data_IF_162810650620
#
_entry.id   IF_162810650620
#
_cell.length_a   1.000
_cell.length_b   1.000
_cell.length_c   1.000
_cell.angle_alpha   90.00
_cell.angle_beta   90.00
_cell.angle_gamma   90.00
#
_symmetry.space_group_name_H-M   'P 1'
#
loop_
_entity.id
_entity.type
_entity.pdbx_description
1 polymer ?
#
# COMPACT_ATOMS: atom_id res chain seq x y z
N UNK A 1 -19.37 7.77 0.49
CA UNK A 1 -18.75 7.38 -0.12
C UNK A 1 -17.60 7.77 0.56
N UNK A 2 -16.69 7.12 0.96
CA UNK A 2 -15.17 7.56 0.86
C UNK A 2 -14.46 7.05 0.03
N UNK A 3 -14.45 8.39 -1.09
CA UNK A 3 -13.08 8.04 -2.15
C UNK A 3 -11.62 8.26 -1.27
N UNK A 4 -10.98 6.78 -1.59
CA UNK A 4 -9.62 6.52 -1.32
C UNK A 4 -8.18 7.22 -2.27
N UNK A 5 -8.15 8.49 -1.65
CA UNK A 5 -6.81 8.97 -2.21
C UNK A 5 -5.74 8.48 -2.15
N UNK A 6 -4.60 8.93 -2.90
CA UNK A 6 -3.36 8.23 -2.96
C UNK A 6 -2.59 8.80 -1.57
N UNK A 7 -2.68 10.12 -1.06
CA UNK A 7 -2.73 10.46 -0.10
C UNK A 7 -2.96 10.41 1.12
N UNK A 8 -4.23 9.75 1.20
CA UNK A 8 -4.71 8.89 2.42
C UNK A 8 -3.36 7.12 2.69
N UNK A 9 -3.30 6.43 1.53
CA UNK A 9 -2.57 5.37 1.60
C UNK A 9 -1.24 5.82 1.89
N UNK A 10 -0.94 6.47 1.39
CA UNK A 10 0.17 7.46 1.81
C UNK A 10 0.36 7.21 3.22
N UNK A 11 -0.67 8.28 3.66
CA UNK A 11 -0.43 8.55 5.49
C UNK A 11 -0.31 7.62 5.97
N UNK A 12 -1.49 6.25 5.60
CA UNK A 12 -1.62 5.14 6.21
C UNK A 12 -0.17 4.63 6.27
N UNK A 13 0.70 4.49 5.09
CA UNK A 13 1.93 3.49 5.18
C UNK A 13 2.83 4.35 5.37
N UNK A 14 3.35 5.69 5.88
CA UNK A 14 4.20 6.16 6.49
C UNK A 14 3.89 6.15 7.77
N UNK A 15 2.32 6.57 8.36
CA UNK A 15 2.31 5.81 9.93
C UNK A 15 2.79 4.73 10.35
N UNK A 16 2.98 3.74 9.84
CA UNK A 16 2.99 2.93 9.98
C UNK A 16 4.25 2.13 10.05
N UNK A 17 5.03 2.98 8.78
CA UNK A 17 6.63 2.64 9.00
C UNK A 17 7.37 4.02 9.32
N UNK A 18 6.69 4.94 10.04
CA UNK A 18 7.47 6.01 10.97
C UNK A 18 8.64 5.84 11.24
N UNK A 19 8.56 4.59 12.47
CA UNK A 19 9.91 4.17 12.89
C UNK A 19 11.20 3.71 12.11
N UNK A 20 10.37 3.26 11.44
CA UNK A 20 11.67 2.19 10.11
C UNK A 20 12.32 3.58 9.05
N UNK A 21 11.27 5.02 8.96
CA UNK A 21 11.47 5.96 8.02
C UNK A 21 12.70 6.71 8.24
N UNK A 22 12.46 6.78 9.61
CA UNK A 22 13.08 7.96 10.84
C UNK A 22 14.70 6.87 11.00
N UNK A 23 14.49 5.95 11.13
CA UNK A 23 15.42 5.00 11.54
C UNK A 23 16.58 5.09 10.28
N UNK A 24 15.86 5.28 8.84
CA UNK A 24 16.71 5.02 7.90
C UNK A 24 17.40 6.51 7.44
N UNK A 25 16.94 7.70 8.62
CA UNK A 25 17.11 9.08 8.35
C UNK A 25 16.31 9.78 7.30
N UNK A 26 15.33 8.98 6.64
CA UNK A 26 14.34 10.01 5.73
C UNK A 26 13.42 10.93 6.96
N UNK A 27 12.70 11.91 5.74
CA UNK A 27 11.89 12.58 6.20
C UNK A 27 10.02 12.17 5.65
N UNK A 28 9.38 11.92 6.96
CA UNK A 28 8.11 11.56 6.26
C UNK A 28 7.11 12.59 5.43
N UNK A 29 7.51 13.34 4.90
CA UNK A 29 7.20 14.80 4.50
C UNK A 29 7.50 14.57 2.86
N UNK A 30 8.69 14.23 3.05
CA UNK A 30 9.27 14.54 2.21
C UNK A 30 9.87 12.81 0.99
N UNK A 31 8.79 12.25 0.78
CA UNK A 31 9.22 10.87 0.70
C UNK A 31 9.03 10.63 -1.02
N UNK A 32 9.95 10.24 -1.68
CA UNK A 32 9.46 10.33 -3.59
C UNK A 32 9.32 8.86 -3.49
N UNK A 33 8.01 9.33 -4.87
CA UNK A 33 7.40 8.79 -5.22
C UNK A 33 8.29 7.20 -5.81
N UNK A 34 9.04 7.07 -6.45
CA UNK A 34 9.80 6.43 -6.37
C UNK A 34 10.86 5.08 -5.43
N UNK A 35 10.42 5.69 -4.45
CA UNK A 35 11.02 5.43 -3.26
C UNK A 35 11.23 3.73 -2.58
N UNK A 36 12.31 2.79 -3.25
CA UNK A 36 11.28 1.13 -2.99
C UNK A 36 11.94 1.19 -1.27
N UNK A 37 10.45 1.19 -0.98
CA UNK A 37 10.62 0.65 0.97
C UNK A 37 11.43 -0.51 0.89
N UNK A 38 11.77 -1.73 0.38
CA UNK A 38 12.04 -2.85 0.50
C UNK A 38 13.90 -2.07 0.37
N UNK A 39 14.47 -1.63 -0.23
CA UNK A 39 15.52 -1.94 -1.08
C UNK A 39 16.05 -0.83 0.04
N UNK A 40 15.53 0.15 0.10
CA UNK A 40 15.68 1.38 1.37
C UNK A 40 15.98 0.89 2.57
N UNK A 41 15.63 -1.00 3.02
CA UNK A 41 15.70 -1.76 4.12
C UNK A 41 14.66 -0.80 4.91
N UNK A 42 13.26 -0.05 4.60
CA UNK A 42 12.11 0.90 5.31
C UNK A 42 11.20 -0.36 5.65
N UNK A 43 11.23 -1.43 4.66
CA UNK A 43 10.21 -2.61 5.41
C UNK A 43 10.84 -3.77 4.68
N UNK A 44 10.60 -4.83 5.12
CA UNK A 44 11.31 -5.92 5.05
C UNK A 44 10.19 -6.64 4.09
N UNK A 45 10.60 -8.22 3.23
CA UNK A 45 9.77 -9.06 2.81
C UNK A 45 8.32 -9.26 3.80
N UNK A 46 8.58 -9.53 5.03
CA UNK A 46 7.64 -10.17 5.68
C UNK A 46 6.71 -9.01 6.12
N UNK A 47 6.98 -7.84 6.32
CA UNK A 47 6.66 -6.53 6.89
C UNK A 47 5.36 -5.89 5.90
N UNK A 48 5.61 -6.14 4.25
CA UNK A 48 5.44 -6.22 3.41
C UNK A 48 3.82 -6.83 2.97
N UNK A 49 3.99 -7.96 3.50
CA UNK A 49 2.57 -8.69 3.38
C UNK A 49 1.30 -8.77 4.59
N UNK A 50 1.85 -8.14 5.43
CA UNK A 50 1.32 -7.32 7.01
C UNK A 50 0.89 -5.94 6.51
N UNK A 51 1.41 -4.83 5.59
CA UNK A 51 1.29 -3.49 4.97
C UNK A 51 -0.50 -3.51 3.89
N UNK A 52 -0.02 -4.60 3.33
CA UNK A 52 -0.97 -4.52 2.01
C UNK A 52 -2.32 -5.80 3.32
N UNK A 53 -2.04 -6.38 3.85
CA UNK A 53 -3.46 -6.86 4.62
C UNK A 53 -4.13 -5.42 5.46
N UNK A 54 -3.08 -4.52 5.77
CA UNK A 54 -3.77 -3.85 7.12
C UNK A 54 -3.90 -2.56 5.65
N UNK A 55 -3.59 -2.60 4.47
CA UNK A 55 -4.42 -1.69 3.73
C UNK A 55 -6.03 -2.30 3.40
N UNK A 56 -5.71 -3.97 2.80
CA UNK A 56 -7.15 -4.12 2.46
C UNK A 56 -8.10 -4.59 3.21
N UNK A 57 -7.87 -4.54 4.53
CA UNK A 57 -8.58 -4.30 5.64
C UNK A 57 -9.12 -2.67 5.80
N UNK A 58 -8.25 -1.77 5.81
CA UNK A 58 -8.28 -0.47 6.27
C UNK A 58 -9.18 -0.17 5.27
N UNK A 59 -9.17 0.11 4.17
CA UNK A 59 -10.09 0.18 2.76
C UNK A 59 -11.25 -0.41 2.12
N UNK A 60 -11.15 -1.76 2.61
CA UNK A 60 -12.26 -2.57 1.92
C UNK A 60 -11.60 -3.01 0.85
N UNK A 61 -10.46 -3.29 0.10
CA UNK A 61 -10.20 -3.67 -1.26
C UNK A 61 -9.20 -4.53 -0.91
N UNK A 62 -9.19 -5.40 -2.45
CA UNK A 62 -8.61 -6.85 -2.63
C UNK A 62 -7.09 -6.67 -3.50
N UNK A 63 -6.32 -6.78 -3.16
CA UNK A 63 -5.27 -6.32 -4.07
C UNK A 63 -4.66 -7.80 -4.31
N UNK A 64 -4.94 -8.01 -5.59
CA UNK A 64 -4.13 -9.36 -6.09
C UNK A 64 -2.94 -8.97 -6.43
N UNK A 65 -2.31 -10.10 -5.42
CA UNK A 65 -1.02 -10.20 -5.95
C UNK A 65 -0.09 -11.14 -6.88
N UNK A 66 -0.41 -11.71 -7.62
CA UNK A 66 -0.65 -12.66 -9.16
C UNK A 66 -0.43 -11.41 -10.23
N UNK A 67 -1.33 -10.22 -10.13
CA UNK A 67 -1.27 -8.90 -11.37
C UNK A 67 -0.47 -7.95 -11.02
N UNK A 68 0.66 -8.21 -9.82
CA UNK A 68 1.24 -6.98 -9.29
C UNK A 68 2.79 -7.35 -9.13
N UNK A 69 3.69 -7.15 -9.52
CA UNK A 69 5.11 -6.75 -9.94
C UNK A 69 5.42 -6.73 -8.22
N UNK A 70 6.38 -7.40 -7.71
CA UNK A 70 6.76 -7.09 -6.36
C UNK A 70 7.62 -5.90 -6.35
N UNK A 71 8.51 -5.65 -7.07
CA UNK A 71 8.64 -3.88 -7.14
C UNK A 71 7.83 -2.89 -7.49
N UNK A 72 6.80 -3.03 -8.06
CA UNK A 72 5.87 -2.48 -7.54
C UNK A 72 4.65 -1.59 -6.37
N UNK A 73 4.57 -2.66 -5.43
CA UNK A 73 4.40 -3.18 -4.43
C UNK A 73 5.51 -2.93 -3.27
N UNK A 74 6.69 -2.74 -3.29
CA UNK A 74 7.81 -2.01 -2.94
C UNK A 74 7.69 -0.78 -3.03
N UNK A 75 7.51 -0.40 -4.11
CA UNK A 75 7.83 1.38 -4.21
C UNK A 75 6.37 2.10 -3.68
N UNK A 76 6.64 3.21 -2.71
CA UNK A 76 6.25 3.70 -2.50
C UNK A 76 4.78 4.23 -3.23
N UNK A 77 5.11 5.40 -4.13
CA UNK A 77 4.42 5.80 -5.25
C UNK A 77 2.97 4.77 -6.20
N UNK A 78 3.98 4.07 -6.63
CA UNK A 78 3.30 3.23 -7.41
C UNK A 78 2.18 1.92 -6.49
N UNK A 79 2.46 1.83 -5.29
CA UNK A 79 1.31 1.10 -4.38
C UNK A 79 0.51 2.22 -3.97
N UNK A 80 0.62 3.38 -3.50
CA UNK A 80 -0.19 4.56 -2.87
C UNK A 80 -1.25 4.59 -4.45
N UNK A 81 -0.49 5.06 -5.79
CA UNK A 81 -1.43 5.03 -6.86
C UNK A 81 -2.61 3.79 -7.21
N UNK A 82 -1.82 2.75 -7.51
CA UNK A 82 -2.72 1.50 -7.29
C UNK A 82 -3.68 1.29 -6.35
N UNK A 83 -3.25 1.49 -4.97
CA UNK A 83 -4.79 1.36 -3.74
C UNK A 83 -5.89 2.62 -4.28
N UNK A 84 -5.43 3.81 -4.75
CA UNK A 84 -6.46 4.69 -5.12
C UNK A 84 -7.19 4.25 -6.59
N UNK A 85 -6.34 3.51 -7.24
CA UNK A 85 -6.72 3.22 -8.47
C UNK A 85 -8.46 2.10 -8.21
N UNK A 86 -7.61 1.29 -7.14
CA UNK A 86 -8.66 -0.47 -7.01
C UNK A 86 -9.68 0.40 -6.13
N UNK A 87 -9.84 1.45 -5.51
CA UNK A 87 -10.66 2.07 -4.72
C UNK A 87 -11.74 2.28 -5.27
N UNK A 88 -11.43 3.34 -6.84
CA UNK A 88 -12.22 3.33 -7.93
C UNK A 88 -12.80 3.12 -8.69
N UNK A 89 -12.61 1.31 -8.69
CA UNK A 89 -13.55 0.56 -9.25
C UNK A 89 -14.51 0.02 -8.30
N UNK A 90 -15.85 -0.02 -8.38
CA UNK A 90 -16.59 -0.62 -7.52
C UNK A 90 -16.55 -2.04 -7.99
N UNK A 91 -15.74 -2.66 -7.44
CA UNK A 91 -16.03 -4.13 -7.56
C UNK A 91 -17.06 -4.86 -7.04
N UNK A 92 -18.54 -4.48 -7.44
CA UNK A 92 -19.17 -4.67 -7.15
C UNK A 92 -19.18 -6.24 -8.44
N UNK A 93 -18.23 -7.34 -8.03
CA UNK A 93 -18.40 -8.83 -8.08
C UNK A 93 -18.60 -9.38 -6.85
N UNK A 94 -19.61 -9.79 -6.79
CA UNK A 94 -20.40 -10.88 -6.08
C UNK A 94 -19.33 -11.88 -5.61
N UNK A 95 -19.67 -12.59 -4.81
CA UNK A 95 -18.96 -13.90 -4.36
C UNK A 95 -20.54 -14.45 -4.34
N UNK A 96 -21.20 -15.22 -4.85
CA UNK A 96 -21.74 -16.25 -5.04
C UNK A 96 -21.55 -17.55 -4.25
N UNK A 97 -22.04 -18.02 -3.53
CA UNK A 97 -22.00 -19.51 -3.68
C UNK A 97 -20.47 -19.79 -2.34
N UNK A 98 -20.46 -20.29 -1.07
CA UNK A 98 -20.11 -21.28 -0.54
C UNK A 98 -21.17 -22.23 -0.30
N UNK A 99 -21.24 -23.71 -0.15
CA UNK A 99 -21.65 -24.20 -0.42
C UNK A 99 -22.32 -24.83 1.36
#
# INVERSE_FOLDING_TARGET
MTVVSAEQVRALVVSRLENSILAAGRELDDLPDDLDLLTEGIIDSVDIVELISTVEQTFGIVIDFSELDPEQLTVLGSFCRYIADRSQTPTDNKHPDQP
#
